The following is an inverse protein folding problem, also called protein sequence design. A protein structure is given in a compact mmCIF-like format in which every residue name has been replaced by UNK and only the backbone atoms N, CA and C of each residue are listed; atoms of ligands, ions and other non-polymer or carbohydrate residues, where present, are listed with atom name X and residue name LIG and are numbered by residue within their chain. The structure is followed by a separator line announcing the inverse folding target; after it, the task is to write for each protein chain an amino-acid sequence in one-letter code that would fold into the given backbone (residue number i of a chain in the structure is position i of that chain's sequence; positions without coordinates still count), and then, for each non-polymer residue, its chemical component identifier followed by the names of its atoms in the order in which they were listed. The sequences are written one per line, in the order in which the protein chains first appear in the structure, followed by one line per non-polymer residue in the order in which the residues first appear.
data_IF_218877475565
#
_entry.id   IF_218877475565
#
_cell.length_a   1.000
_cell.length_b   1.000
_cell.length_c   1.000
_cell.angle_alpha   90.00
_cell.angle_beta   90.00
_cell.angle_gamma   90.00
#
_symmetry.space_group_name_H-M   'P 1'
#
loop_
_entity.id
_entity.type
_entity.pdbx_description
1 polymer ?
#
# COMPACT_ATOMS: atom_id res chain seq x y z
N UNK A 1 -4.52 2.88 9.18
CA UNK A 1 -3.74 2.55 10.01
C UNK A 1 -3.93 2.83 11.50
N UNK A 2 -3.52 1.93 12.24
CA UNK A 2 -3.67 1.96 14.04
C UNK A 2 -2.87 3.45 14.65
N UNK A 3 -3.12 3.63 15.47
CA UNK A 3 -2.17 4.80 16.09
C UNK A 3 -1.03 4.58 16.30
N UNK A 4 -0.59 3.05 16.23
CA UNK A 4 0.77 2.55 16.40
C UNK A 4 1.39 2.31 15.50
N UNK A 5 0.78 3.03 13.98
CA UNK A 5 1.38 2.86 12.41
C UNK A 5 1.67 1.30 12.53
N UNK A 6 0.31 0.52 12.56
CA UNK A 6 0.57 -1.00 12.20
C UNK A 6 -0.92 -0.22 11.01
N UNK A 7 -0.56 -1.72 9.88
CA UNK A 7 -1.12 -1.69 8.61
C UNK A 7 -2.67 -2.15 9.32
N UNK A 8 -3.98 -1.70 9.04
CA UNK A 8 -5.11 -2.27 8.92
C UNK A 8 -5.74 -3.28 7.92
N UNK A 9 -5.24 -2.27 6.76
CA UNK A 9 -5.98 -3.39 5.61
C UNK A 9 -5.35 -2.44 4.12
N UNK A 10 -4.88 -2.78 3.04
CA UNK A 10 -4.71 -2.50 1.94
C UNK A 10 -5.62 -2.97 1.12
N UNK A 11 -6.02 -1.73 0.18
CA UNK A 11 -7.00 -1.94 -0.99
C UNK A 11 -6.37 -1.36 -2.47
N UNK A 12 -6.74 -1.42 -3.31
CA UNK A 12 -7.04 -0.51 -4.48
C UNK A 12 -7.82 0.38 -4.81
N UNK A 13 -9.06 -0.23 -3.68
CA UNK A 13 -9.97 1.17 -3.91
C UNK A 13 -9.72 2.14 -2.88
N UNK A 14 -10.04 3.24 -2.86
CA UNK A 14 -10.17 4.42 -1.96
C UNK A 14 -10.40 3.82 -0.77
N UNK A 15 -9.84 3.88 0.43
CA UNK A 15 -10.49 3.69 1.84
C UNK A 15 -10.54 4.48 3.01
N UNK A 16 -10.86 5.10 3.95
CA UNK A 16 -11.80 4.44 3.96
C UNK A 16 -12.82 5.40 3.26
N UNK A 17 -14.68 4.70 3.15
CA UNK A 17 -16.06 5.25 2.55
C UNK A 17 -16.27 6.36 3.33
N UNK A 18 -16.09 8.11 2.89
CA UNK A 18 -16.79 8.79 3.62
C UNK A 18 -17.85 9.46 3.59
N UNK A 19 -18.66 8.91 4.27
CA UNK A 19 -20.26 8.98 4.32
C UNK A 19 -20.59 10.71 4.17
N UNK A 20 -21.68 11.12 3.70
CA UNK A 20 -22.75 11.97 4.13
C UNK A 20 -21.38 13.39 3.70
N UNK A 21 -20.76 12.92 3.12
CA UNK A 21 -19.73 13.84 2.06
C UNK A 21 -19.28 13.65 0.07
N UNK A 22 -19.34 14.42 -0.78
CA UNK A 22 -18.91 14.06 -1.55
C UNK A 22 -17.43 13.57 -1.86
N UNK A 23 -17.44 13.18 -2.67
CA UNK A 23 -15.90 12.42 -2.94
C UNK A 23 -14.88 13.27 -3.13
N UNK A 24 -15.41 14.51 -4.06
CA UNK A 24 -14.07 15.60 -4.46
C UNK A 24 -13.89 15.75 -2.97
N UNK A 25 -14.66 15.77 -1.81
CA UNK A 25 -14.37 16.66 -0.46
C UNK A 25 -14.24 15.48 0.49
N UNK A 26 -13.54 14.27 -0.04
CA UNK A 26 -13.35 13.36 1.15
C UNK A 26 -11.74 13.64 1.71
N UNK A 27 -10.84 14.01 0.96
CA UNK A 27 -9.20 14.41 1.54
C UNK A 27 -9.76 15.87 2.34
N UNK A 28 -10.52 16.76 2.32
CA UNK A 28 -10.88 17.58 3.51
C UNK A 28 -11.33 17.14 5.02
N UNK A 29 -11.80 15.73 4.87
CA UNK A 29 -12.65 15.29 6.05
C UNK A 29 -11.91 14.18 6.33
N UNK A 30 -11.00 13.04 5.83
CA UNK A 30 -10.07 12.33 6.38
C UNK A 30 -8.88 12.09 5.62
N UNK A 31 -8.01 12.18 6.54
CA UNK A 31 -6.46 11.58 5.86
C UNK A 31 -6.24 10.27 5.18
N UNK A 32 -6.17 10.34 4.19
CA UNK A 32 -6.09 9.16 3.30
C UNK A 32 -4.55 8.84 3.29
N UNK A 33 -4.44 7.81 2.90
CA UNK A 33 -2.59 7.18 2.66
C UNK A 33 -2.54 6.61 1.49
N UNK A 34 -1.25 6.99 0.85
CA UNK A 34 -0.87 5.90 -0.48
C UNK A 34 -0.15 4.61 0.09
N UNK A 35 -0.46 4.15 -0.46
CA UNK A 35 0.43 3.09 -0.52
C UNK A 35 1.77 2.53 -1.05
N UNK A 36 3.00 2.57 -0.82
CA UNK A 36 4.32 2.47 -1.43
C UNK A 36 4.32 1.06 -1.24
N UNK A 37 4.80 0.14 -2.40
CA UNK A 37 5.08 -1.15 -2.87
C UNK A 37 6.29 -1.29 -2.22
N UNK A 38 7.38 -1.16 -1.15
CA UNK A 38 8.87 -0.99 -0.67
C UNK A 38 8.31 -1.74 1.09
N UNK A 39 8.79 -3.15 1.19
CA UNK A 39 8.91 -3.94 2.49
C UNK A 39 10.06 -4.70 2.78
N UNK A 40 9.93 -4.27 4.21
CA UNK A 40 11.07 -5.13 4.81
C UNK A 40 10.75 -6.29 5.74
N UNK A 41 11.69 -7.43 5.93
CA UNK A 41 10.80 -8.50 6.79
C UNK A 41 12.37 -9.17 7.44
N UNK A 42 12.17 -9.34 8.56
CA UNK A 42 12.82 -10.47 9.35
C UNK A 42 13.05 -11.89 9.13
N UNK A 43 14.28 -12.45 8.96
CA UNK A 43 14.12 -13.35 8.40
C UNK A 43 13.55 -14.69 8.41
N UNK A 44 12.88 -14.49 9.68
CA UNK A 44 12.03 -15.33 10.32
C UNK A 44 10.34 -14.94 9.98
N UNK A 45 10.57 -13.50 9.69
CA UNK A 45 8.65 -13.18 8.97
C UNK A 45 8.66 -13.45 7.39
N UNK A 46 9.73 -13.49 7.03
CA UNK A 46 10.06 -14.00 5.23
C UNK A 46 9.57 -15.56 5.11
N UNK A 47 10.79 -16.46 6.18
CA UNK A 47 10.39 -17.68 5.77
C UNK A 47 8.78 -18.44 6.61
N UNK A 48 8.00 -17.41 7.57
CA UNK A 48 7.17 -18.00 7.85
C UNK A 48 5.47 -17.41 6.04
N UNK A 49 5.97 -16.52 6.17
CA UNK A 49 5.50 -15.70 4.54
C UNK A 49 5.42 -16.49 3.80
N UNK A 50 6.69 -17.55 3.28
CA UNK A 50 6.66 -17.79 1.98
C UNK A 50 6.28 -18.87 1.99
N UNK A 51 5.48 -20.18 3.35
CA UNK A 51 4.96 -20.95 2.97
C UNK A 51 3.72 -20.82 3.16
N UNK A 52 2.77 -19.55 3.90
CA UNK A 52 1.45 -19.39 3.94
C UNK A 52 1.17 -19.83 1.93
N UNK A 53 -0.25 -19.98 2.39
CA UNK A 53 -0.69 -19.98 0.98
C UNK A 53 -1.50 -19.19 0.62
N UNK A 54 -2.07 -18.33 -0.33
CA UNK A 54 -2.97 -17.40 -1.28
C UNK A 54 -4.29 -17.12 -0.28
N UNK A 55 -3.91 -16.22 -0.05
CA UNK A 55 -5.25 -15.74 0.68
C UNK A 55 -6.44 -15.15 -0.05
N UNK A 56 -7.93 -15.08 0.43
CA UNK A 56 -9.13 -14.74 -0.37
C UNK A 56 -9.01 -13.35 -0.97
N UNK A 57 -8.55 -12.21 0.44
CA UNK A 57 -7.97 -11.12 0.01
C UNK A 57 -7.15 -10.57 -0.80
N UNK A 58 -6.12 -11.56 -0.95
CA UNK A 58 -4.77 -10.91 -2.01
C UNK A 58 -5.01 -11.52 -3.43
N UNK A 59 -5.87 -12.64 -3.20
CA UNK A 59 -6.13 -13.31 -4.93
C UNK A 59 -7.71 -12.39 -4.95
N UNK A 60 -8.17 -11.82 -4.50
CA UNK A 60 -9.18 -10.83 -4.59
C UNK A 60 -9.13 -9.25 -5.42
N UNK A 61 -7.76 -8.49 -4.73
CA UNK A 61 -6.87 -7.52 -5.00
C UNK A 61 -5.48 -7.50 -5.65
N UNK A 62 -5.32 -8.59 -5.51
CA UNK A 62 -4.00 -8.97 -6.32
C UNK A 62 -2.66 -8.11 -5.37
N UNK A 63 -2.87 -8.30 -4.05
CA UNK A 63 -2.18 -7.68 -3.26
C UNK A 63 -1.54 -8.71 -2.10
N UNK A 64 0.12 -9.06 -2.12
CA UNK A 64 0.66 -10.15 -1.39
C UNK A 64 0.35 -9.87 -0.06
N UNK A 65 0.61 -8.47 0.52
CA UNK A 65 1.15 -7.94 2.01
C UNK A 65 -0.35 -8.78 2.71
N UNK A 66 -1.79 -8.87 1.59
CA UNK A 66 -2.59 -9.13 2.32
C UNK A 66 -2.94 -10.40 2.85
N UNK A 67 -2.12 -11.34 2.34
CA UNK A 67 -2.09 -13.16 2.98
C UNK A 67 -1.15 -12.75 4.38
N UNK A 68 -0.48 -11.78 4.89
CA UNK A 68 0.05 -11.72 5.71
C UNK A 68 -1.37 -11.24 7.00
N UNK A 69 -1.30 -10.11 6.86
CA UNK A 69 -2.40 -9.67 7.32
C UNK A 69 -3.39 -10.77 7.89
N UNK A 70 -4.48 -11.51 6.88
CA UNK A 70 -5.19 -12.15 7.02
C UNK A 70 -5.20 -13.02 8.08
N UNK A 71 -3.79 -13.56 7.62
CA UNK A 71 -2.95 -14.97 8.91
C UNK A 71 -2.24 -14.17 10.27
N UNK A 72 -2.97 -13.10 10.50
CA UNK A 72 -2.48 -12.60 11.73
C UNK A 72 -1.39 -11.64 11.82
N UNK A 73 -0.82 -11.59 10.63
CA UNK A 73 0.72 -10.87 10.89
C UNK A 73 0.51 -9.77 10.82
N UNK A 74 1.38 -9.15 11.52
CA UNK A 74 1.28 -7.14 11.44
C UNK A 74 2.18 -7.06 10.84
N UNK A 75 2.00 -5.46 10.29
CA UNK A 75 2.82 -5.02 9.35
C UNK A 75 2.88 -3.46 9.79
N UNK A 76 4.08 -3.30 10.43
CA UNK A 76 4.42 -1.59 10.99
C UNK A 76 4.98 -0.74 9.58
N UNK A 77 4.50 0.38 9.60
CA UNK A 77 3.77 1.54 8.33
C UNK A 77 5.72 2.41 8.94
N UNK A 78 6.09 2.67 7.98
CA UNK A 78 6.61 4.46 8.11
C UNK A 78 5.99 5.61 7.61
N UNK A 79 5.62 6.06 7.73
CA UNK A 79 4.96 7.65 7.04
C UNK A 79 6.32 8.08 6.42
N UNK A 80 6.22 8.45 4.81
CA UNK A 80 7.16 9.17 4.24
C UNK A 80 6.76 10.01 3.21
N UNK A 81 7.29 10.71 2.67
CA UNK A 81 6.42 11.83 1.68
C UNK A 81 7.30 11.24 0.91
N UNK A 82 6.21 10.59 -0.26
CA UNK A 82 6.34 9.98 -1.31
C UNK A 82 6.57 11.20 -2.64
N UNK A 83 7.69 10.73 -3.16
CA UNK A 83 8.26 11.96 -4.88
C UNK A 83 8.21 11.61 -5.86
N UNK A 84 7.74 9.72 -5.56
CA UNK A 84 8.52 8.85 -6.72
C UNK A 84 7.41 9.06 -7.66
N UNK A 85 8.02 8.56 -9.30
CA UNK A 85 7.56 8.01 -9.75
C UNK A 85 7.35 6.54 -10.80
N UNK A 86 6.22 5.88 -10.33
CA UNK A 86 6.37 4.84 -10.72
C UNK A 86 6.18 4.45 -12.16
N UNK A 87 6.64 3.79 -12.79
CA UNK A 87 7.72 3.78 -14.40
C UNK A 87 6.67 1.95 -14.36
N UNK A 88 5.64 1.97 -14.97
CA UNK A 88 4.68 0.94 -15.42
C UNK A 88 4.58 0.77 -17.13
N UNK A 89 4.69 2.25 -17.59
CA UNK A 89 4.41 2.40 -19.34
C UNK A 89 5.70 3.04 -19.74
N UNK A 90 6.20 3.12 -21.00
CA UNK A 90 7.31 3.68 -21.92
C UNK A 90 7.22 5.16 -21.45
N UNK A 91 5.90 5.75 -21.56
CA UNK A 91 6.01 7.43 -21.05
C UNK A 91 5.61 7.16 -20.14
N UNK A 92 5.82 6.90 -18.75
CA UNK A 92 6.27 6.89 -17.41
C UNK A 92 8.07 6.87 -17.05
N UNK A 93 8.68 6.08 -17.97
CA UNK A 93 9.89 6.03 -18.54
C UNK A 93 10.43 7.20 -19.07
N UNK A 94 9.79 8.00 -19.86
CA UNK A 94 10.29 9.38 -20.55
C UNK A 94 10.06 10.15 -19.25
N UNK A 95 9.09 10.34 -18.94
CA UNK A 95 8.75 11.28 -17.29
C UNK A 95 9.88 11.21 -16.60
N UNK A 96 10.27 9.74 -16.04
CA UNK A 96 11.50 9.77 -15.13
C UNK A 96 12.77 10.19 -15.62
N UNK A 97 12.77 9.78 -16.60
CA UNK A 97 14.11 10.29 -17.81
C UNK A 97 14.61 11.80 -18.09
N UNK A 98 13.22 12.47 -18.35
CA UNK A 98 13.48 13.78 -18.36
C UNK A 98 13.44 14.84 -16.42
N UNK A 99 13.16 13.77 -16.12
CA UNK A 99 13.39 14.41 -14.37
C UNK A 99 14.88 14.26 -13.89
N UNK A 100 15.34 13.08 -14.21
CA UNK A 100 16.95 12.74 -13.75
C UNK A 100 18.19 13.82 -14.50
N UNK A 101 17.32 14.75 -15.61
CA UNK A 101 18.34 15.42 -16.56
C UNK A 101 18.22 16.91 -15.96
N UNK A 102 17.13 17.18 -14.88
CA UNK A 102 16.77 18.26 -14.18
C UNK A 102 17.63 18.48 -13.18
#
# INVERSE_FOLDING_TARGET
KTENNEAILFSRSIIPFVRDCSKENWIKQHTFFKHIGVYAYTVSALQKFAVLPKSKLEIAENLEQLRWLENGGKIKLALVVDRGIAVDTPEDLERVLKRLKE
#
